data_IF_933861269761
#
_entry.id   IF_933861269761
#
_cell.length_a   1.000
_cell.length_b   1.000
_cell.length_c   1.000
_cell.angle_alpha   90.00
_cell.angle_beta   90.00
_cell.angle_gamma   90.00
#
_symmetry.space_group_name_H-M   'P 1'
#
loop_
_entity.id
_entity.type
_entity.pdbx_description
1 polymer ?
#
# COMPACT_ATOMS: atom_id res chain seq x y z
N UNK A 1 -18.06 10.92 -6.71
CA UNK A 1 -17.71 11.96 -6.46
C UNK A 1 -18.25 13.17 -6.06
N UNK A 2 -17.48 13.53 -4.50
CA UNK A 2 -18.92 14.65 -4.21
C UNK A 2 -18.26 16.00 -4.51
N UNK A 3 -19.04 17.11 -4.40
CA UNK A 3 -18.37 18.49 -4.65
C UNK A 3 -19.31 19.19 -3.66
N UNK A 4 -18.62 19.94 -3.02
CA UNK A 4 -18.63 20.65 -1.56
C UNK A 4 -18.99 22.40 -2.12
N UNK A 5 -19.35 22.78 -1.91
CA UNK A 5 -19.42 24.91 -2.80
C UNK A 5 -18.44 25.63 -1.62
N UNK A 6 -17.86 26.15 -2.24
CA UNK A 6 -17.05 27.21 -1.42
C UNK A 6 -18.01 27.69 -0.16
N UNK A 7 -17.31 27.87 1.25
CA UNK A 7 -18.10 28.59 2.27
C UNK A 7 -17.86 30.00 2.30
N UNK A 8 -19.15 30.52 2.41
CA UNK A 8 -19.00 32.29 2.43
C UNK A 8 -18.62 32.59 0.82
N UNK A 9 -18.22 32.20 -0.17
CA UNK A 9 -17.88 32.55 -1.82
C UNK A 9 -18.38 31.67 -2.78
N UNK A 10 -19.61 31.78 -3.06
CA UNK A 10 -20.44 30.80 -4.10
C UNK A 10 -19.77 31.09 -5.40
N UNK A 11 -19.30 32.03 -5.84
CA UNK A 11 -18.96 32.14 -6.88
C UNK A 11 -17.39 31.97 -7.25
N UNK A 12 -16.36 31.41 -6.29
CA UNK A 12 -15.31 30.34 -6.58
C UNK A 12 -15.91 28.83 -7.34
N UNK A 13 -14.18 28.32 -7.38
CA UNK A 13 -14.47 27.03 -7.36
C UNK A 13 -15.23 25.83 -6.78
N UNK A 14 -16.23 24.91 -7.04
CA UNK A 14 -16.35 23.81 -5.82
C UNK A 14 -14.83 22.86 -5.56
N UNK A 15 -15.05 22.96 -3.94
CA UNK A 15 -14.34 21.76 -3.77
C UNK A 15 -14.60 20.42 -4.33
N UNK A 16 -13.69 19.87 -4.69
CA UNK A 16 -13.58 18.35 -5.16
C UNK A 16 -13.08 17.61 -4.53
N UNK A 17 -13.91 16.40 -3.76
CA UNK A 17 -13.46 15.46 -3.53
C UNK A 17 -13.63 14.16 -3.63
N UNK A 18 -12.57 12.94 -4.13
CA UNK A 18 -12.43 11.77 -4.20
C UNK A 18 -13.43 10.82 -3.02
N UNK A 19 -14.59 10.69 -2.73
CA UNK A 19 -15.55 9.63 -1.72
C UNK A 19 -14.93 7.91 -1.92
N UNK A 20 -14.02 7.80 -2.78
CA UNK A 20 -14.01 6.34 -2.40
C UNK A 20 -12.05 6.26 -2.38
N UNK A 21 -11.60 5.35 -3.39
CA UNK A 21 -9.51 5.71 -3.47
C UNK A 21 -9.55 7.18 -3.82
N UNK A 22 -8.46 7.00 -3.55
CA UNK A 22 -8.04 8.47 -3.41
C UNK A 22 -6.29 8.71 -4.10
N UNK A 23 -5.54 7.43 -4.34
CA UNK A 23 -4.22 7.00 -4.55
C UNK A 23 -4.35 5.72 -5.23
N UNK A 24 -3.51 5.89 -6.54
CA UNK A 24 -3.23 4.43 -7.14
C UNK A 24 -1.49 4.08 -6.58
N UNK A 25 -1.57 2.49 -6.40
CA UNK A 25 -0.18 2.34 -5.66
C UNK A 25 -0.05 1.43 -6.88
N UNK A 26 -0.20 1.09 -7.64
CA UNK A 26 0.36 -0.20 -9.01
C UNK A 26 0.11 0.29 -10.18
N UNK A 27 0.65 1.11 -10.26
CA UNK A 27 0.50 1.95 -11.87
C UNK A 27 0.82 1.06 -13.09
N UNK A 28 1.69 0.04 -12.84
CA UNK A 28 1.64 -0.83 -13.94
C UNK A 28 0.28 -1.96 -13.98
N UNK A 29 -0.70 -2.77 -13.01
CA UNK A 29 -2.08 -3.29 -13.15
C UNK A 29 -3.01 -2.37 -14.47
N UNK A 30 -2.53 -1.12 -14.04
CA UNK A 30 -3.44 0.02 -14.48
C UNK A 30 -2.79 0.10 -16.20
N UNK A 31 -1.50 -0.20 -16.40
CA UNK A 31 -0.86 -0.28 -17.57
C UNK A 31 -1.13 -0.84 -18.45
N UNK A 32 -1.18 -2.62 -17.95
CA UNK A 32 -1.05 -3.83 -18.92
C UNK A 32 -2.62 -4.06 -18.90
N UNK A 33 -3.44 -3.55 -17.99
CA UNK A 33 -4.80 -3.27 -18.02
C UNK A 33 -5.24 -2.26 -19.58
N UNK A 34 -4.96 -1.13 -19.50
CA UNK A 34 -5.10 -0.23 -21.00
C UNK A 34 -4.33 -1.18 -22.14
N UNK A 35 -3.09 -1.80 -22.42
CA UNK A 35 -2.34 -3.14 -22.74
C UNK A 35 -3.20 -4.28 -23.63
N UNK A 36 -3.57 -4.92 -22.65
CA UNK A 36 -4.75 -5.62 -22.93
C UNK A 36 -5.54 -5.36 -23.61
N UNK A 37 -6.25 -3.87 -23.67
CA UNK A 37 -6.88 -3.30 -25.27
C UNK A 37 -6.42 -3.00 -26.10
N UNK A 38 -5.80 -3.49 -26.41
CA UNK A 38 -4.60 -2.77 -27.50
C UNK A 38 -4.63 -0.90 -27.19
N UNK A 39 -4.68 -0.18 -25.97
CA UNK A 39 -4.38 0.81 -25.85
C UNK A 39 -2.99 1.22 -24.81
N UNK A 40 -2.73 2.42 -24.41
CA UNK A 40 -1.95 2.98 -23.94
C UNK A 40 -2.47 4.06 -22.33
N UNK A 41 -2.05 3.48 -21.23
CA UNK A 41 -2.92 4.52 -20.35
C UNK A 41 -2.68 5.44 -20.62
N UNK A 42 -1.52 5.99 -20.96
CA UNK A 42 -0.56 7.89 -21.44
C UNK A 42 -1.75 8.21 -22.39
N UNK A 43 -2.34 8.00 -22.90
CA UNK A 43 -3.00 8.22 -23.85
C UNK A 43 -4.22 8.94 -23.50
N UNK A 44 -4.75 8.51 -22.09
CA UNK A 44 -5.61 8.81 -21.72
C UNK A 44 -5.73 9.55 -20.34
N UNK A 45 -4.83 9.22 -19.47
CA UNK A 45 -4.28 9.60 -18.15
C UNK A 45 -3.01 10.00 -17.81
N UNK A 46 -3.17 11.32 -17.24
CA UNK A 46 -1.70 11.54 -16.54
C UNK A 46 -1.44 11.38 -14.79
N UNK A 47 -0.62 10.11 -15.14
CA UNK A 47 -0.11 10.08 -13.57
C UNK A 47 0.81 10.58 -12.40
N UNK A 48 0.64 11.04 -11.46
CA UNK A 48 1.72 12.31 -10.95
C UNK A 48 2.18 11.23 -9.74
N UNK A 49 3.39 11.79 -9.35
CA UNK A 49 3.95 10.24 -8.35
C UNK A 49 3.67 11.68 -7.18
N UNK A 50 3.44 11.36 -5.99
CA UNK A 50 3.10 11.87 -4.98
C UNK A 50 4.53 11.96 -4.01
N UNK A 51 5.27 13.06 -3.56
CA UNK A 51 6.06 13.39 -2.43
C UNK A 51 5.75 14.11 -1.73
N UNK A 52 5.27 14.10 -0.67
CA UNK A 52 5.14 12.56 0.00
C UNK A 52 4.26 11.92 0.13
N UNK A 53 3.93 11.26 -0.39
CA UNK A 53 2.47 9.77 -0.79
C UNK A 53 1.56 10.30 0.75
N UNK A 54 2.07 10.30 1.97
CA UNK A 54 1.00 10.58 3.12
C UNK A 54 1.82 12.11 4.16
N UNK A 55 1.01 12.14 4.65
CA UNK A 55 1.29 12.99 6.27
C UNK A 55 0.60 12.80 6.98
N UNK A 56 1.27 12.56 8.18
CA UNK A 56 0.73 12.61 9.85
C UNK A 56 0.75 13.64 9.91
N UNK A 57 -0.25 13.46 11.23
CA UNK A 57 -0.54 15.06 11.93
C UNK A 57 -1.07 14.46 13.04
N UNK A 58 -0.63 14.89 14.64
CA UNK A 58 -0.80 14.51 15.92
C UNK A 58 -1.37 15.60 16.52
N UNK A 59 -2.11 15.47 17.20
CA UNK A 59 -2.83 16.88 17.91
C UNK A 59 -1.73 17.77 18.65
N UNK A 60 -1.07 17.30 19.30
CA UNK A 60 0.16 18.14 19.31
C UNK A 60 1.23 18.82 18.41
N UNK A 61 0.57 18.76 17.18
CA UNK A 61 1.37 19.02 15.83
C UNK A 61 2.45 18.67 15.73
N UNK A 62 2.98 17.46 16.03
CA UNK A 62 3.95 16.71 15.70
C UNK A 62 3.83 16.04 14.27
N UNK A 63 4.36 16.13 13.15
CA UNK A 63 4.41 15.35 11.72
C UNK A 63 5.28 14.35 11.44
N UNK A 64 5.13 13.61 10.75
CA UNK A 64 5.56 12.73 9.75
C UNK A 64 5.33 12.66 8.32
N UNK A 65 5.79 12.82 7.71
CA UNK A 65 6.00 12.33 6.23
C UNK A 65 6.11 11.47 5.40
N UNK A 66 5.42 10.59 5.08
CA UNK A 66 5.88 8.95 3.91
C UNK A 66 6.51 9.83 2.86
N UNK A 67 7.99 9.57 2.58
CA UNK A 67 8.65 10.38 1.41
C UNK A 67 9.03 9.00 0.76
N UNK A 68 8.53 9.42 -0.74
CA UNK A 68 8.31 8.58 -1.71
C UNK A 68 9.88 8.08 -2.19
N UNK A 69 11.28 8.31 -1.87
CA UNK A 69 12.47 8.39 -1.82
C UNK A 69 12.81 7.42 -0.95
N UNK A 70 13.69 6.33 -0.98
CA UNK A 70 14.16 5.74 -0.20
C UNK A 70 15.01 6.75 1.24
N UNK A 71 16.02 7.10 0.70
CA UNK A 71 16.63 8.14 1.48
C UNK A 71 16.13 9.16 2.41
N UNK A 72 14.94 9.64 1.58
CA UNK A 72 14.44 10.91 2.45
C UNK A 72 13.59 10.03 3.88
N UNK A 73 13.02 9.15 2.93
CA UNK A 73 11.97 8.09 4.33
C UNK A 73 13.16 7.98 5.30
N UNK A 74 14.25 7.52 5.33
CA UNK A 74 15.07 6.82 6.42
C UNK A 74 15.45 8.44 6.99
N UNK A 75 15.65 9.33 6.39
CA UNK A 75 16.11 10.64 7.40
C UNK A 75 14.63 11.41 7.81
N UNK A 76 13.87 11.25 7.27
CA UNK A 76 12.44 11.61 7.96
C UNK A 76 12.09 11.12 8.83
N UNK A 77 12.50 9.70 9.06
CA UNK A 77 12.31 8.78 10.29
C UNK A 77 13.76 8.70 11.31
N UNK A 78 14.09 9.02 10.74
CA UNK A 78 15.37 9.71 11.95
C UNK A 78 15.04 11.12 12.25
N UNK A 79 14.81 11.97 11.97
CA UNK A 79 14.47 12.97 12.17
C UNK A 79 13.02 12.92 13.70
N UNK A 80 12.26 12.19 12.91
CA UNK A 80 10.79 11.94 13.68
C UNK A 80 11.15 11.28 14.80
N UNK A 81 11.72 9.98 15.00
CA UNK A 81 11.98 9.54 15.70
C UNK A 81 13.22 9.40 17.00
N UNK A 82 14.05 10.31 16.55
CA UNK A 82 15.24 10.21 17.26
C UNK A 82 16.12 9.18 17.61
N UNK A 83 15.54 8.09 17.08
CA UNK A 83 15.71 6.75 17.27
C UNK A 83 16.54 5.92 15.80
N UNK A 84 18.03 5.78 15.90
CA UNK A 84 18.42 5.24 14.38
C UNK A 84 17.90 3.74 14.14
N UNK A 85 17.79 2.95 15.40
CA UNK A 85 17.46 2.02 15.60
C UNK A 85 15.64 1.72 14.98
N UNK A 86 15.41 2.93 14.61
CA UNK A 86 13.59 2.75 14.20
C UNK A 86 13.50 2.55 12.71
N UNK A 87 14.24 3.74 12.32
CA UNK A 87 15.24 3.55 11.16
C UNK A 87 14.69 2.00 10.54
N UNK A 88 15.91 1.38 11.03
CA UNK A 88 16.00 0.07 10.37
C UNK A 88 15.15 -1.03 10.85
N UNK A 89 14.46 -0.38 11.97
CA UNK A 89 12.95 -1.64 12.41
C UNK A 89 11.92 -1.06 10.76
N UNK A 90 12.02 0.03 10.83
CA UNK A 90 11.18 0.23 9.54
C UNK A 90 11.24 -0.28 8.43
N UNK A 91 12.36 -0.45 8.22
CA UNK A 91 13.11 -1.16 6.38
C UNK A 91 12.79 -2.67 6.94
N UNK A 92 13.23 -3.05 8.28
CA UNK A 92 12.57 -4.42 8.33
C UNK A 92 11.08 -5.04 8.18
N UNK A 93 10.34 -3.93 8.09
CA UNK A 93 9.18 -4.61 7.79
C UNK A 93 8.70 -4.24 6.60
N UNK A 94 9.19 -3.02 5.58
CA UNK A 94 9.20 -2.96 4.29
C UNK A 94 9.79 -4.35 3.63
N UNK A 95 11.13 -4.71 3.80
CA UNK A 95 12.03 -5.98 3.54
C UNK A 95 10.88 -7.36 3.99
N UNK A 96 10.54 -7.61 5.17
CA UNK A 96 9.15 -8.43 5.10
C UNK A 96 7.83 -8.09 4.22
N UNK A 97 7.59 -7.14 4.18
CA UNK A 97 6.07 -6.91 3.20
C UNK A 97 6.91 -7.14 1.49
N UNK A 98 8.04 -7.38 1.41
CA UNK A 98 8.87 -7.75 -0.28
C UNK A 98 8.55 -9.12 -0.18
N UNK A 99 9.06 -9.97 0.82
CA UNK A 99 9.45 -11.17 0.91
C UNK A 99 7.93 -11.48 0.42
N UNK A 100 6.79 -11.21 1.18
CA UNK A 100 5.00 -11.16 1.32
C UNK A 100 5.03 -11.35 -0.71
N UNK A 101 5.22 -10.30 -1.18
CA UNK A 101 5.21 -9.67 -2.26
C UNK A 101 5.80 -10.77 -3.60
N UNK A 102 7.10 -10.99 -3.26
CA UNK A 102 7.97 -12.00 -3.97
C UNK A 102 7.01 -13.37 -4.10
N UNK A 103 6.50 -13.59 -2.75
CA UNK A 103 6.12 -15.11 -2.46
C UNK A 103 4.25 -15.57 -2.93
N UNK A 104 3.54 -14.12 -3.27
CA UNK A 104 2.54 -14.28 -3.07
C UNK A 104 1.80 -13.24 -4.54
N UNK A 105 2.54 -12.11 -5.26
CA UNK A 105 1.86 -11.44 -6.11
C UNK A 105 1.45 -11.95 -7.13
N UNK A 106 2.71 -12.66 -8.12
CA UNK A 106 2.00 -13.15 -9.33
C UNK A 106 0.17 -14.54 -8.71
N UNK A 107 0.84 -14.99 -7.78
CA UNK A 107 -0.98 -16.13 -7.42
C UNK A 107 -1.89 -14.68 -7.46
N UNK A 108 -2.15 -13.74 -6.77
CA UNK A 108 -3.31 -13.31 -6.06
C UNK A 108 -3.45 -12.22 -7.03
N UNK A 109 -2.59 -11.47 -7.94
CA UNK A 109 -2.73 -11.09 -9.43
C UNK A 109 -2.96 -11.39 -10.23
N UNK A 110 -2.38 -12.30 -10.73
CA UNK A 110 -2.52 -12.76 -12.05
C UNK A 110 -3.32 -14.18 -12.23
N UNK A 111 -3.50 -14.54 -11.27
CA UNK A 111 -4.19 -16.61 -11.36
C UNK A 111 -5.59 -15.53 -10.63
N UNK A 112 -6.80 -16.61 -10.98
CA UNK A 112 -7.90 -16.50 -10.79
C UNK A 112 -7.97 -17.81 -9.74
N UNK A 113 -8.31 -17.53 -8.87
CA UNK A 113 -8.65 -18.99 -7.35
C UNK A 113 -8.78 -19.97 -8.18
N UNK A 114 -9.39 -20.67 -9.25
CA UNK A 114 -9.56 -22.03 -9.74
C UNK A 114 -8.99 -22.43 -10.91
N UNK A 115 -7.84 -21.22 -10.84
CA UNK A 115 -6.34 -21.58 -11.93
C UNK A 115 -5.46 -21.94 -10.54
N UNK A 116 -5.26 -20.81 -9.71
CA UNK A 116 -4.45 -21.05 -8.34
C UNK A 116 -4.63 -22.68 -8.29
N UNK A 117 -5.53 -23.05 -7.93
CA UNK A 117 -5.99 -24.59 -7.61
C UNK A 117 -6.22 -25.58 -8.34
N UNK A 118 -6.14 -25.72 -9.70
CA UNK A 118 -6.07 -26.56 -10.79
C UNK A 118 -5.67 -26.61 -11.72
N UNK A 119 -4.35 -25.34 -11.16
CA UNK A 119 -3.65 -25.31 -12.93
C UNK A 119 -3.64 -26.00 -13.91
N UNK A 120 -2.85 -26.23 -15.54
CA UNK A 120 -3.22 -26.06 -16.06
C UNK A 120 -3.88 -27.63 -16.34
N UNK A 121 -4.91 -28.47 -15.49
CA UNK A 121 -5.42 -29.69 -15.11
C UNK A 121 -4.50 -30.64 -15.12
N UNK A 122 -3.05 -30.50 -14.86
CA UNK A 122 -1.87 -31.59 -14.44
C UNK A 122 -1.25 -31.53 -13.08
N UNK A 123 -1.40 -32.61 -12.18
CA UNK A 123 -1.01 -31.97 -10.95
C UNK A 123 0.28 -31.99 -10.97
N UNK A 124 0.91 -31.00 -10.42
CA UNK A 124 2.00 -30.51 -10.05
C UNK A 124 2.81 -30.44 -8.71
N UNK A 125 3.43 -31.64 -7.97
CA UNK A 125 3.44 -31.82 -6.77
C UNK A 125 4.54 -30.80 -6.04
N UNK A 126 5.22 -30.01 -6.52
CA UNK A 126 5.99 -28.93 -6.64
C UNK A 126 5.53 -27.72 -6.30
N UNK A 127 3.96 -27.39 -6.92
CA UNK A 127 2.94 -26.45 -6.86
C UNK A 127 2.10 -27.14 -5.74
N UNK A 128 1.65 -28.04 -5.59
CA UNK A 128 1.18 -28.71 -4.36
C UNK A 128 1.57 -28.35 -3.20
N UNK A 129 3.03 -28.54 -3.05
CA UNK A 129 3.88 -28.52 -1.80
C UNK A 129 4.15 -26.94 -1.95
N UNK A 130 4.38 -25.69 -2.62
CA UNK A 130 4.29 -24.28 -2.23
C UNK A 130 2.95 -23.71 -1.62
N UNK A 131 1.74 -24.62 -2.01
CA UNK A 131 0.62 -24.06 -1.61
C UNK A 131 0.36 -24.53 0.06
N UNK A 132 1.12 -25.48 0.32
CA UNK A 132 1.15 -25.57 1.89
C UNK A 132 2.09 -25.12 2.41
N UNK A 133 3.12 -24.82 2.03
CA UNK A 133 4.08 -23.43 2.51
C UNK A 133 3.81 -21.94 2.53
N UNK A 134 3.34 -21.57 1.47
CA UNK A 134 3.22 -20.13 1.21
C UNK A 134 2.69 -19.78 2.39
N UNK A 135 1.35 -20.39 2.78
CA UNK A 135 0.58 -19.66 3.93
C UNK A 135 1.11 -18.95 4.74
N UNK A 136 2.44 -20.36 5.37
CA UNK A 136 3.25 -19.88 6.24
C UNK A 136 4.18 -18.88 6.44
N UNK A 137 4.67 -19.26 5.25
CA UNK A 137 5.86 -18.30 4.85
C UNK A 137 5.30 -16.40 4.78
N UNK A 138 4.57 -16.52 4.18
CA UNK A 138 3.94 -14.96 3.94
C UNK A 138 3.49 -14.86 5.26
N UNK A 139 3.28 -15.10 6.23
CA UNK A 139 2.70 -15.20 7.88
C UNK A 139 1.26 -15.09 7.51
N UNK A 140 1.00 -15.94 6.87
CA UNK A 140 -1.02 -15.63 7.08
C UNK A 140 -1.93 -15.62 8.46
N UNK A 141 -0.91 -16.79 9.38
CA UNK A 141 -1.39 -17.47 10.18
C UNK A 141 -1.24 -16.23 11.74
N UNK A 142 0.25 -15.18 11.72
CA UNK A 142 0.80 -14.50 12.17
C UNK A 142 -0.09 -13.05 12.51
N UNK A 143 -0.17 -12.43 13.52
CA UNK A 143 -0.75 -11.36 13.97
C UNK A 143 -0.16 -9.96 13.37
N UNK A 144 -0.83 -9.14 12.59
CA UNK A 144 0.21 -7.89 12.14
C UNK A 144 0.30 -7.24 13.50
N UNK A 145 -0.10 -6.76 14.30
CA UNK A 145 0.18 -5.67 15.34
C UNK A 145 1.04 -5.87 16.12
N UNK A 146 1.17 -7.55 16.11
CA UNK A 146 2.50 -8.53 17.09
C UNK A 146 3.66 -8.24 16.47
N UNK A 147 3.79 -8.50 14.73
CA UNK A 147 4.59 -8.04 13.83
C UNK A 147 5.36 -7.00 14.21
N UNK A 148 4.58 -6.09 14.09
CA UNK A 148 4.85 -4.95 14.22
C UNK A 148 5.46 -4.68 15.42
N UNK A 149 5.13 -4.59 16.66
CA UNK A 149 5.35 -4.45 18.06
C UNK A 149 6.72 -5.21 18.48
N UNK A 150 6.82 -6.43 17.77
CA UNK A 150 8.03 -7.21 17.54
C UNK A 150 9.66 -6.22 17.59
N UNK A 151 9.23 -5.54 16.07
CA UNK A 151 10.12 -4.77 15.56
C UNK A 151 10.36 -3.13 15.97
N UNK A 152 9.59 -2.50 15.94
CA UNK A 152 9.11 -1.29 16.22
C UNK A 152 8.81 -0.74 17.64
N UNK A 153 10.02 0.10 18.32
CA UNK A 153 9.82 0.44 19.51
C UNK A 153 8.72 1.90 19.93
N UNK A 154 8.98 2.82 18.87
CA UNK A 154 8.06 3.98 18.76
C UNK A 154 6.88 4.03 18.54
N UNK A 155 6.10 4.43 19.75
CA UNK A 155 4.45 4.36 19.33
C UNK A 155 4.01 5.04 18.46
N UNK A 156 4.31 5.95 17.88
CA UNK A 156 3.52 6.93 16.65
C UNK A 156 4.18 6.18 15.52
N UNK A 157 4.94 5.95 15.44
CA UNK A 157 5.45 5.17 14.32
C UNK A 157 4.86 3.71 14.30
N UNK A 158 4.39 2.79 15.60
CA UNK A 158 3.66 2.04 15.62
C UNK A 158 1.84 2.27 14.59
N UNK A 159 1.19 3.38 15.45
CA UNK A 159 0.47 4.15 14.80
C UNK A 159 -0.16 4.15 13.01
N UNK A 160 1.36 4.54 12.50
CA UNK A 160 2.05 4.72 11.26
C UNK A 160 1.29 3.46 10.66
N UNK A 161 1.93 2.27 11.15
CA UNK A 161 2.06 1.18 10.43
C UNK A 161 0.47 0.77 10.89
N UNK A 162 0.21 0.49 11.83
CA UNK A 162 -1.43 0.39 12.21
C UNK A 162 -2.43 0.62 11.42
N UNK A 163 -1.96 1.78 10.74
CA UNK A 163 -3.48 2.34 9.65
C UNK A 163 -3.63 1.30 8.39
N UNK A 164 -2.30 0.36 8.02
CA UNK A 164 -2.78 -0.21 6.83
C UNK A 164 -3.65 -1.64 7.19
N UNK A 165 -3.84 -1.61 8.21
CA UNK A 165 -4.94 -2.70 8.22
C UNK A 165 -6.40 -2.22 7.91
N UNK A 166 -6.39 -0.59 8.12
CA UNK A 166 -8.27 -0.28 7.17
C UNK A 166 -8.26 -0.23 6.26
N UNK A 167 -7.14 -0.80 5.14
CA UNK A 167 -7.05 -1.12 3.87
C UNK A 167 -8.15 -2.10 3.82
N UNK A 168 -7.99 -3.20 4.35
CA UNK A 168 -8.98 -4.51 5.07
C UNK A 168 -10.28 -4.05 5.74
N UNK A 169 -10.76 -2.93 5.95
CA UNK A 169 -11.36 -2.80 7.02
C UNK A 169 -11.30 -3.52 8.64
N UNK A 170 -10.07 -4.13 8.46
CA UNK A 170 -9.82 -4.92 9.96
C UNK A 170 -8.85 -4.08 10.97
N UNK A 171 -9.16 -4.61 12.52
CA UNK A 171 -8.07 -3.92 13.28
C UNK A 171 -6.88 -4.48 13.25
N UNK A 172 -5.89 -3.71 13.58
CA UNK A 172 -4.66 -4.28 13.41
C UNK A 172 -4.35 -5.49 14.40
N UNK A 173 -5.24 -5.70 15.50
CA UNK A 173 -4.69 -6.25 16.39
C UNK A 173 -5.72 -7.90 16.39
N UNK A 174 -6.27 -8.11 14.62
CA UNK A 174 -7.08 -9.07 14.61
C UNK A 174 -6.59 -9.50 13.00
N UNK A 175 -5.62 -8.80 11.94
CA UNK A 175 -5.27 -8.99 10.98
C UNK A 175 -4.30 -9.77 11.17
N UNK A 176 -4.35 -10.05 9.76
CA UNK A 176 -3.17 -11.18 9.30
C UNK A 176 -1.91 -10.48 8.75
N UNK A 177 -0.64 -10.77 9.00
CA UNK A 177 0.60 -10.27 9.00
C UNK A 177 0.99 -9.86 7.73
N UNK A 178 0.01 -10.49 6.46
CA UNK A 178 0.13 -10.91 5.07
C UNK A 178 0.10 -9.26 4.59
N UNK A 179 -0.76 -8.35 5.48
CA UNK A 179 -1.42 -7.13 5.55
C UNK A 179 0.44 -5.91 5.60
N UNK A 180 1.63 -6.78 5.69
CA UNK A 180 2.78 -5.67 5.48
C UNK A 180 3.15 -6.05 4.05
N UNK A 181 2.37 -6.34 3.46
CA UNK A 181 2.45 -6.44 1.64
C UNK A 181 2.37 -4.75 1.50
N UNK A 182 1.00 -3.97 2.09
CA UNK A 182 0.14 -2.84 1.51
C UNK A 182 1.63 -1.89 1.74
N UNK A 183 2.30 -1.43 3.34
CA UNK A 183 3.21 -0.21 3.32
C UNK A 183 4.43 -1.15 2.00
N UNK A 184 4.81 -1.99 1.49
CA UNK A 184 5.74 -2.69 0.80
C UNK A 184 5.41 -2.13 -0.25
N UNK A 185 4.29 -2.75 -0.92
CA UNK A 185 3.62 -2.01 -2.58
C UNK A 185 3.58 -0.46 -2.49
N UNK A 186 3.30 0.43 -1.29
CA UNK A 186 3.06 1.85 -1.08
C UNK A 186 4.67 2.56 -1.59
N UNK A 187 5.37 1.89 -0.75
CA UNK A 187 6.94 2.63 -1.02
C UNK A 187 7.62 2.35 -1.91
N UNK A 188 7.43 0.92 -2.44
CA UNK A 188 8.36 0.10 -3.27
C UNK A 188 7.69 1.16 -4.92
N UNK A 189 6.47 0.87 -4.85
CA UNK A 189 5.69 1.24 -6.30
C UNK A 189 5.43 2.62 -6.27
N UNK A 190 5.43 3.29 -4.89
CA UNK A 190 4.86 4.45 -5.09
C UNK A 190 3.28 5.17 -4.59
N UNK A 191 3.02 6.17 -4.32
CA UNK A 191 1.48 6.62 -4.65
C UNK A 191 1.68 7.82 -5.66
N UNK A 192 0.11 6.93 -6.57
CA UNK A 192 0.19 7.95 -7.75
C UNK A 192 -1.09 8.40 -7.30
N UNK A 193 -1.83 9.98 -8.06
CA UNK A 193 -2.47 10.92 -7.89
C UNK A 193 -2.88 11.16 -9.91
N UNK A 194 -4.26 11.35 -10.17
CA UNK A 194 -4.57 11.64 -11.36
C UNK A 194 -5.36 13.44 -11.39
N UNK A 195 -4.37 13.78 -12.00
CA UNK A 195 -5.50 15.07 -11.82
C UNK A 195 -6.48 15.52 -12.72
N UNK A 196 -7.46 16.29 -11.44
CA UNK A 196 -9.02 15.95 -11.67
C UNK A 196 -9.62 14.83 -10.78
N UNK A 197 -8.77 14.22 -10.35
CA UNK A 197 -9.42 13.10 -9.31
C UNK A 197 -9.32 11.84 -9.88
N UNK A 198 -9.57 10.84 -8.68
CA UNK A 198 -9.83 9.64 -9.26
C UNK A 198 -10.82 9.02 -10.34
N UNK A 199 -12.13 9.79 -10.25
CA UNK A 199 -13.20 9.66 -11.45
C UNK A 199 -12.56 9.29 -12.67
N UNK A 200 -11.42 10.17 -13.32
CA UNK A 200 -11.03 10.33 -14.16
C UNK A 200 -10.81 9.05 -15.34
N UNK A 201 -10.64 7.86 -14.28
CA UNK A 201 -10.31 6.48 -14.47
C UNK A 201 -11.60 5.62 -14.78
N UNK A 202 -12.55 6.01 -14.71
CA UNK A 202 -14.16 5.55 -15.34
C UNK A 202 -14.31 6.04 -15.98
#
# INVERSE_FOLDING_TARGET
>A
RWIAPHPGRPHERPFYFDTGPSLITLPFVFEETFAAAGRKLSDYLTLTRLDPIQKYIWADGTTLSGRAMPADLAAELARFTQQPDEVAAFQRILAKGKMIWDESAELFLYHAPEQVLKGDGKFDPRRALSMLTIPIKIGMFANFAKWINREVSHPRLREVLYQYATYSGASPFMAPATLLVIPFAEYHFGGWYIPGGLYSLA
#
